data_IF_580250687148
#
_entry.id   IF_580250687148
#
_cell.length_a   1.000
_cell.length_b   1.000
_cell.length_c   1.000
_cell.angle_alpha   90.00
_cell.angle_beta   90.00
_cell.angle_gamma   90.00
#
_symmetry.space_group_name_H-M   'P 1'
#
loop_
_entity.id
_entity.type
_entity.pdbx_description
1 polymer ?
#
# COMPACT_ATOMS: atom_id res chain seq x y z
N UNK A 1 -17.89 -8.82 4.71
CA UNK A 1 -16.81 -8.84 5.88
C UNK A 1 -16.71 -9.96 5.98
N UNK A 2 -17.38 -11.39 6.12
CA UNK A 2 -17.26 -12.84 6.20
C UNK A 2 -16.41 -13.27 5.05
N UNK A 3 -16.62 -12.63 3.69
CA UNK A 3 -15.40 -12.98 2.59
C UNK A 3 -13.98 -12.23 2.97
N UNK A 4 -13.92 -11.47 3.78
CA UNK A 4 -12.50 -10.75 4.09
C UNK A 4 -12.00 -11.18 5.28
N UNK A 5 -12.52 -12.03 6.23
CA UNK A 5 -12.31 -12.77 7.55
C UNK A 5 -11.92 -14.03 6.33
N UNK A 6 -12.74 -14.35 5.79
CA UNK A 6 -11.98 -15.88 4.94
C UNK A 6 -10.67 -15.65 4.42
N UNK A 7 -10.55 -14.52 3.08
CA UNK A 7 -9.51 -14.26 2.93
C UNK A 7 -8.01 -14.04 3.92
N UNK A 8 -8.58 -13.79 4.79
CA UNK A 8 -7.51 -13.22 5.70
C UNK A 8 -7.05 -14.51 6.53
N UNK A 9 -7.99 -15.52 6.45
CA UNK A 9 -7.70 -16.73 7.40
C UNK A 9 -6.57 -17.70 6.31
N UNK A 10 -7.39 -17.42 4.85
CA UNK A 10 -6.15 -18.48 3.88
C UNK A 10 -4.98 -17.83 4.58
N UNK A 11 -4.74 -16.33 3.87
CA UNK A 11 -3.25 -15.97 4.39
C UNK A 11 -1.97 -16.30 5.88
N UNK A 12 -3.47 -16.33 6.76
CA UNK A 12 -2.90 -16.98 8.35
C UNK A 12 -2.19 -18.66 7.98
N UNK A 13 -3.41 -18.99 7.26
CA UNK A 13 -2.84 -20.67 6.77
C UNK A 13 -1.88 -20.94 6.31
N UNK A 14 -1.43 -20.14 5.76
CA UNK A 14 0.20 -20.08 4.70
C UNK A 14 0.96 -20.13 5.72
N UNK A 15 0.92 -19.30 6.74
CA UNK A 15 1.77 -18.95 8.08
C UNK A 15 2.57 -17.79 7.55
N UNK A 16 1.81 -16.72 7.11
CA UNK A 16 2.13 -15.13 7.09
C UNK A 16 1.15 -14.63 7.68
N UNK A 17 2.14 -14.33 9.08
CA UNK A 17 1.53 -13.70 9.99
C UNK A 17 2.72 -12.82 10.57
N UNK A 18 2.12 -11.76 10.87
CA UNK A 18 2.60 -10.49 11.39
C UNK A 18 3.33 -10.80 12.85
N UNK A 19 4.22 -11.83 13.22
CA UNK A 19 5.08 -12.66 14.32
C UNK A 19 5.51 -11.76 15.44
N UNK A 20 6.51 -10.86 14.66
CA UNK A 20 7.42 -9.97 15.35
C UNK A 20 7.45 -8.22 14.88
N UNK A 21 7.26 -7.21 15.83
CA UNK A 21 7.15 -6.19 15.62
C UNK A 21 8.92 -5.73 15.74
N UNK A 22 9.66 -5.07 15.15
CA UNK A 22 11.00 -4.75 15.55
C UNK A 22 10.87 -2.63 15.59
N UNK A 23 10.72 -2.49 16.72
CA UNK A 23 11.21 -1.01 16.85
C UNK A 23 12.20 -0.41 17.19
N UNK A 24 12.36 0.64 16.67
CA UNK A 24 13.51 1.38 17.11
C UNK A 24 14.14 1.98 18.41
N UNK A 25 15.03 1.56 18.53
CA UNK A 25 15.67 1.82 20.43
C UNK A 25 15.12 0.53 21.13
N UNK A 26 14.13 0.18 20.51
CA UNK A 26 13.62 -1.19 21.49
C UNK A 26 13.88 -2.48 21.14
N UNK A 27 14.61 -2.89 20.39
CA UNK A 27 14.40 -3.50 19.64
C UNK A 27 13.23 -4.97 18.59
N UNK A 28 13.48 -5.81 18.60
CA UNK A 28 12.04 -7.01 18.29
C UNK A 28 11.34 -7.37 19.53
N UNK A 29 10.04 -7.20 19.20
CA UNK A 29 9.12 -7.71 20.05
C UNK A 29 8.58 -8.65 19.69
N UNK A 30 8.17 -9.71 20.39
CA UNK A 30 7.55 -10.87 19.75
C UNK A 30 6.13 -10.82 20.25
N UNK A 31 5.14 -10.83 18.91
CA UNK A 31 3.29 -10.83 19.44
C UNK A 31 2.83 -12.18 19.46
N UNK A 32 3.38 -13.21 19.62
CA UNK A 32 2.72 -14.26 20.03
C UNK A 32 1.53 -14.36 19.02
N UNK A 33 0.42 -14.84 20.15
CA UNK A 33 -0.86 -15.02 19.79
C UNK A 33 -1.40 -13.91 19.22
N UNK A 34 -1.35 -12.33 19.31
CA UNK A 34 -1.42 -11.17 19.27
C UNK A 34 -1.18 -11.19 17.64
N UNK A 35 -0.30 -11.93 16.83
CA UNK A 35 0.74 -11.33 15.51
C UNK A 35 -1.11 -11.73 14.33
N UNK A 36 -1.90 -12.86 15.24
CA UNK A 36 -2.75 -13.56 14.46
C UNK A 36 -3.95 -12.19 14.36
N UNK A 37 -4.40 -11.70 15.37
CA UNK A 37 -5.23 -10.41 15.30
C UNK A 37 -4.92 -9.47 14.80
N UNK A 38 -3.64 -9.08 14.64
CA UNK A 38 -2.96 -7.68 14.07
C UNK A 38 -2.55 -8.15 12.59
N UNK A 39 -2.80 -9.53 12.07
CA UNK A 39 -2.77 -9.83 10.76
C UNK A 39 -3.89 -9.39 10.22
N UNK A 40 -5.19 -9.75 10.74
CA UNK A 40 -6.73 -9.84 10.36
C UNK A 40 -6.75 -8.60 10.32
N UNK A 41 -6.50 -7.55 11.43
CA UNK A 41 -6.84 -6.39 11.06
C UNK A 41 -6.27 -5.56 10.00
N UNK A 42 -5.02 -6.22 9.92
CA UNK A 42 -4.05 -5.90 9.00
C UNK A 42 -4.73 -5.48 7.62
N UNK A 43 -5.11 -7.21 6.88
CA UNK A 43 -5.51 -7.06 5.97
C UNK A 43 -7.15 -6.73 5.53
N UNK A 44 -8.06 -6.45 6.66
CA UNK A 44 -8.96 -5.70 6.64
C UNK A 44 -9.09 -4.53 6.48
N UNK A 45 -8.69 -3.79 7.37
CA UNK A 45 -7.78 -2.24 7.10
C UNK A 45 -7.43 -2.02 6.04
N UNK A 46 -6.69 -2.73 5.17
CA UNK A 46 -6.04 -1.79 4.19
C UNK A 46 -6.62 -2.25 3.46
N UNK A 47 -7.54 -3.44 2.77
CA UNK A 47 -8.98 -3.37 1.88
C UNK A 47 -9.79 -2.56 2.00
N UNK A 48 -10.38 -2.03 3.16
CA UNK A 48 -11.60 -1.07 3.04
C UNK A 48 -10.99 0.05 3.04
N UNK A 49 -9.85 0.50 3.19
CA UNK A 49 -9.10 1.48 3.29
C UNK A 49 -9.00 1.92 1.36
N UNK A 50 -8.35 0.96 1.19
CA UNK A 50 -8.47 1.03 -0.86
C UNK A 50 -9.94 0.86 -1.07
N UNK A 51 -10.99 0.22 -0.65
CA UNK A 51 -12.45 0.16 -1.12
C UNK A 51 -12.99 1.69 -0.79
N UNK A 52 -12.60 2.56 -0.07
CA UNK A 52 -13.06 4.10 0.23
C UNK A 52 -12.52 4.68 -0.40
N UNK A 53 -11.41 4.63 -1.01
CA UNK A 53 -11.04 5.81 -1.86
C UNK A 53 -11.47 5.79 -3.43
N UNK A 54 -11.92 4.14 -3.65
CA UNK A 54 -12.58 4.38 -4.61
C UNK A 54 -13.83 4.70 -5.60
N UNK A 55 -14.19 5.37 -4.37
CA UNK A 55 -15.35 6.27 -4.80
C UNK A 55 -15.23 7.19 -6.02
N UNK A 56 -13.30 7.85 -6.28
CA UNK A 56 -13.51 8.66 -7.30
C UNK A 56 -12.46 8.28 -8.51
N UNK A 57 -13.01 8.13 -9.79
CA UNK A 57 -12.36 7.96 -11.14
C UNK A 57 -10.47 8.34 -10.81
N UNK A 58 -9.97 7.01 -11.11
CA UNK A 58 -8.63 6.78 -11.36
C UNK A 58 -7.47 6.97 -9.76
N UNK A 59 -8.40 7.16 -8.45
CA UNK A 59 -8.10 7.63 -7.69
C UNK A 59 -7.37 5.94 -6.88
N UNK A 60 -8.04 5.06 -6.57
CA UNK A 60 -7.94 3.50 -5.84
C UNK A 60 -6.31 3.44 -6.51
N UNK A 61 -7.00 3.08 -7.81
CA UNK A 61 -5.86 2.65 -9.10
C UNK A 61 -4.46 3.10 -8.79
N UNK A 62 -4.38 4.61 -9.16
CA UNK A 62 -3.21 5.71 -8.58
C UNK A 62 -2.43 5.74 -7.41
N UNK A 63 -3.27 5.53 -7.01
CA UNK A 63 -2.55 5.49 -5.23
C UNK A 63 -2.19 4.02 -4.90
N UNK A 64 -2.69 3.35 -5.40
CA UNK A 64 -2.50 1.82 -5.59
C UNK A 64 -1.20 1.57 -6.20
N UNK A 65 -0.78 2.24 -7.19
CA UNK A 65 0.47 2.16 -7.93
C UNK A 65 1.44 2.75 -7.56
N UNK A 66 1.28 3.83 -7.18
CA UNK A 66 2.52 4.63 -5.88
C UNK A 66 2.71 4.13 -4.75
N UNK A 67 1.51 3.62 -3.94
CA UNK A 67 2.03 2.49 -3.04
C UNK A 67 2.88 1.47 -3.22
N UNK A 68 2.38 0.53 -4.24
CA UNK A 68 3.37 -0.40 -4.73
C UNK A 68 4.60 -0.58 -5.15
N UNK A 69 4.88 0.91 -6.01
CA UNK A 69 6.35 1.67 -6.64
C UNK A 69 7.09 1.57 -5.28
N UNK A 70 6.71 2.45 -4.35
CA UNK A 70 7.21 2.02 -2.86
C UNK A 70 7.84 1.05 -2.74
N UNK A 71 6.31 -0.10 -2.32
CA UNK A 71 6.89 -1.56 -2.07
C UNK A 71 7.90 -2.23 -2.94
N UNK A 72 7.81 -1.44 -4.35
CA UNK A 72 8.88 -2.56 -5.12
C UNK A 72 10.16 -1.97 -4.90
N UNK A 73 10.40 -0.57 -4.95
CA UNK A 73 11.85 -0.22 -4.62
C UNK A 73 12.34 -0.93 -3.47
N UNK A 74 11.72 -1.15 -1.99
CA UNK A 74 12.37 -1.52 -0.85
C UNK A 74 12.35 -3.11 -1.28
N UNK A 75 11.46 -3.29 -2.20
CA UNK A 75 12.03 -5.00 -2.38
C UNK A 75 13.15 -5.11 -3.15
N UNK A 76 13.38 -4.20 -4.23
CA UNK A 76 14.49 -5.06 -5.62
C UNK A 76 15.99 -4.57 -3.97
N UNK A 77 15.73 -3.22 -3.07
CA UNK A 77 16.95 -3.17 -2.04
C UNK A 77 17.17 -4.62 -1.09
N UNK A 78 16.31 -5.16 -0.79
CA UNK A 78 16.02 -6.30 0.29
C UNK A 78 16.13 -7.69 -0.69
N UNK A 79 16.53 -7.71 -1.80
CA UNK A 79 16.04 -8.63 -2.86
C UNK A 79 15.34 -9.58 -2.86
N UNK A 80 14.23 -9.53 -2.84
CA UNK A 80 13.06 -9.87 -2.77
C UNK A 80 12.41 -10.41 -3.91
N UNK A 81 12.78 -11.40 -4.99
CA UNK A 81 12.21 -11.28 -5.84
C UNK A 81 10.50 -11.51 -5.99
N UNK A 82 10.54 -12.38 -5.11
CA UNK A 82 8.98 -12.43 -4.96
C UNK A 82 7.97 -11.40 -5.26
N UNK A 83 8.22 -10.29 -4.19
CA UNK A 83 7.72 -8.95 -4.20
C UNK A 83 7.83 -8.66 -5.09
N UNK A 84 9.05 -8.30 -5.62
CA UNK A 84 9.25 -7.45 -6.68
C UNK A 84 8.37 -8.17 -8.01
N UNK A 85 7.95 -9.15 -8.29
CA UNK A 85 7.21 -9.93 -9.40
C UNK A 85 6.06 -9.49 -8.98
N UNK A 86 5.52 -9.32 -8.25
CA UNK A 86 3.93 -9.27 -7.50
C UNK A 86 3.54 -7.82 -7.91
N UNK A 87 4.56 -7.08 -7.27
CA UNK A 87 4.35 -5.26 -7.45
C UNK A 87 4.58 -5.32 -8.96
N UNK A 88 5.61 -5.35 -9.64
CA UNK A 88 5.20 -5.07 -11.09
C UNK A 88 4.15 -5.48 -11.87
N UNK A 89 3.36 -6.68 -11.58
CA UNK A 89 2.19 -7.02 -12.46
C UNK A 89 1.20 -6.19 -11.64
N UNK A 90 0.99 -6.02 -10.44
CA UNK A 90 -0.22 -4.80 -9.93
C UNK A 90 0.15 -3.36 -10.85
N UNK A 91 1.82 -3.06 -10.59
CA UNK A 91 1.87 -1.74 -11.12
C UNK A 91 1.27 -1.34 -12.50
N UNK A 92 1.93 -2.53 -13.26
CA UNK A 92 1.71 -2.40 -14.77
C UNK A 92 -0.09 -2.85 -15.04
N UNK A 93 -0.66 -3.25 -14.20
CA UNK A 93 -2.00 -3.76 -14.34
C UNK A 93 -2.92 -2.17 -13.27
N UNK A 94 -2.49 -1.58 -12.48
CA UNK A 94 -3.01 -0.52 -12.00
C UNK A 94 -2.57 0.93 -13.01
N UNK A 95 -1.46 0.87 -13.86
CA UNK A 95 -1.12 1.89 -14.65
C UNK A 95 -2.16 1.99 -15.97
N UNK A 96 -2.18 0.19 -16.56
CA UNK A 96 -2.99 0.09 -17.82
C UNK A 96 -4.44 0.31 -17.27
N UNK A 97 -5.00 0.24 -16.16
CA UNK A 97 -6.12 0.47 -15.41
C UNK A 97 -6.20 1.87 -15.48
N UNK A 98 -5.59 2.35 -14.82
CA UNK A 98 -5.83 3.86 -14.92
C UNK A 98 -6.10 4.92 -16.30
N UNK A 99 -4.86 4.56 -16.96
CA UNK A 99 -5.59 4.81 -18.82
C UNK A 99 -7.01 5.17 -18.93
N UNK A 100 -7.74 3.89 -18.35
CA UNK A 100 -9.00 3.86 -18.95
C UNK A 100 -9.89 4.18 -18.08
N UNK A 101 -9.29 4.36 -16.54
CA UNK A 101 -10.52 4.74 -15.62
C UNK A 101 -9.90 6.40 -15.18
N UNK A 102 -9.15 7.28 -15.77
CA UNK A 102 -9.09 8.13 -15.35
C UNK A 102 -10.07 9.58 -15.94
N UNK A 103 -10.30 10.23 -15.25
CA UNK A 103 -11.29 10.93 -15.69
C UNK A 103 -11.59 11.82 -17.06
N UNK A 104 -12.18 11.97 -18.16
CA UNK A 104 -13.60 11.13 -17.37
C UNK A 104 -13.56 9.59 -17.88
N UNK A 105 -14.06 9.14 -17.08
CA UNK A 105 -13.80 7.35 -16.69
C UNK A 105 -14.54 6.35 -17.96
N UNK A 106 -13.91 5.72 -18.49
CA UNK A 106 -14.48 4.75 -19.46
C UNK A 106 -14.77 3.27 -19.01
N UNK A 107 -14.38 2.96 -18.18
CA UNK A 107 -14.06 1.70 -17.32
C UNK A 107 -14.30 1.71 -15.78
N UNK A 108 -15.12 1.15 -15.03
CA UNK A 108 -15.07 1.95 -13.68
C UNK A 108 -14.45 -0.03 -12.94
N UNK A 109 -13.88 0.07 -11.66
CA UNK A 109 -12.92 -0.33 -10.81
C UNK A 109 -14.01 -2.42 -10.61
N UNK A 110 -15.52 -1.79 -10.96
CA UNK A 110 -16.29 -2.81 -10.53
C UNK A 110 -17.14 -2.91 -9.34
N UNK A 111 -17.85 -1.83 -9.08
CA UNK A 111 -18.94 -2.27 -7.66
C UNK A 111 -18.11 -2.74 -6.52
N UNK A 112 -16.89 -2.22 -6.08
CA UNK A 112 -16.48 -3.23 -5.14
C UNK A 112 -15.33 -4.04 -5.06
N UNK A 113 -15.52 -4.99 -6.53
CA UNK A 113 -14.85 -6.17 -6.77
C UNK A 113 -12.96 -6.17 -6.42
N UNK A 114 -12.99 -4.75 -7.64
CA UNK A 114 -11.91 -4.58 -7.71
C UNK A 114 -10.63 -4.04 -6.30
N UNK A 115 -11.69 -3.08 -5.96
CA UNK A 115 -10.78 -2.76 -5.22
C UNK A 115 -10.72 -3.26 -3.89
N UNK A 116 -11.90 -4.06 -3.32
CA UNK A 116 -11.77 -5.08 -2.22
C UNK A 116 -9.94 -6.54 -3.09
N UNK A 117 -9.69 -6.76 -3.90
CA UNK A 117 -8.98 -7.54 -4.59
C UNK A 117 -7.73 -6.64 -4.53
N UNK A 118 -7.80 -5.63 -4.76
CA UNK A 118 -6.27 -4.73 -4.91
C UNK A 118 -6.02 -4.16 -3.18
N UNK A 119 -6.77 -3.77 -2.68
CA UNK A 119 -6.65 -4.13 -1.39
C UNK A 119 -5.61 -5.13 -0.36
N UNK A 120 -7.02 -6.14 -0.77
CA UNK A 120 -6.06 -7.58 -0.24
C UNK A 120 -4.76 -7.45 -0.81
N UNK A 121 -4.98 -7.89 -1.81
CA UNK A 121 -3.11 -8.09 -3.00
C UNK A 121 -1.53 -6.93 -2.17
N UNK A 122 -2.41 -5.62 -1.85
CA UNK A 122 -1.18 -4.81 -1.18
C UNK A 122 -1.19 -5.27 0.03
N UNK A 123 -2.44 -5.43 0.65
CA UNK A 123 -1.95 -5.92 2.21
C UNK A 123 -1.09 -7.02 2.30
N UNK A 124 -1.26 -8.20 1.62
CA UNK A 124 -0.49 -9.43 1.13
C UNK A 124 1.60 -9.60 0.84
N UNK A 125 1.40 -8.11 -0.18
CA UNK A 125 2.10 -7.93 -0.54
C UNK A 125 3.42 -6.90 0.08
N UNK A 126 2.79 -6.46 0.97
CA UNK A 126 3.28 -5.69 1.85
C UNK A 126 4.03 -6.36 3.29
N UNK A 127 3.42 -7.38 3.64
CA UNK A 127 3.69 -8.57 4.83
C UNK A 127 5.04 -9.49 4.41
N UNK A 128 5.03 -9.70 2.84
CA UNK A 128 5.73 -10.43 2.40
C UNK A 128 7.31 -9.43 2.51
N UNK A 129 6.93 -8.24 1.86
CA UNK A 129 7.98 -7.17 1.53
C UNK A 129 8.40 -6.65 2.92
N UNK A 130 7.89 -6.07 3.66
CA UNK A 130 8.32 -4.79 4.49
C UNK A 130 8.15 -5.55 6.23
N UNK A 131 7.76 -6.48 6.39
CA UNK A 131 7.33 -7.20 8.02
C UNK A 131 8.23 -8.27 8.14
N UNK A 132 9.59 -8.70 7.48
CA UNK A 132 10.58 -10.36 7.17
C UNK A 132 11.77 -10.05 7.67
N UNK A 133 12.33 -8.59 7.65
CA UNK A 133 13.74 -8.61 7.63
C UNK A 133 14.25 -6.80 8.31
N UNK A 134 13.12 -6.10 7.57
CA UNK A 134 13.74 -4.69 8.49
C UNK A 134 13.56 -4.20 10.03
N UNK A 135 15.07 -4.20 10.21
CA UNK A 135 15.21 -4.52 11.90
C UNK A 135 14.72 -3.15 12.03
N UNK A 136 14.01 -2.02 11.84
CA UNK A 136 13.71 -0.45 12.73
C UNK A 136 12.58 0.13 12.39
N UNK A 137 11.18 -0.61 11.28
CA UNK A 137 9.88 -0.51 11.46
C UNK A 137 9.02 -1.04 10.89
N UNK A 138 9.11 -2.25 11.05
CA UNK A 138 8.23 -3.37 10.69
C UNK A 138 6.85 -3.37 10.28
N UNK A 139 6.21 -2.62 11.79
CA UNK A 139 4.56 -2.12 11.37
C UNK A 139 4.27 -0.76 10.76
N UNK A 140 5.40 -0.08 11.46
CA UNK A 140 5.68 1.75 10.70
C UNK A 140 5.56 1.93 8.82
N UNK A 141 6.38 1.32 8.77
CA UNK A 141 6.95 1.51 6.76
C UNK A 141 5.76 0.92 6.04
N UNK A 142 5.06 -0.29 6.60
CA UNK A 142 3.77 -0.07 5.68
C UNK A 142 2.77 1.05 5.65
N UNK A 143 2.43 1.07 6.49
CA UNK A 143 1.85 2.01 6.97
C UNK A 143 1.73 3.25 6.59
N UNK A 144 2.96 3.87 6.66
CA UNK A 144 3.83 5.09 6.09
C UNK A 144 3.37 4.96 4.43
N UNK A 145 4.20 4.16 3.93
CA UNK A 145 4.14 3.11 2.47
C UNK A 145 2.59 3.69 1.80
N UNK A 146 1.67 3.04 2.49
CA UNK A 146 0.53 3.21 2.12
C UNK A 146 -0.34 4.59 1.83
N UNK A 147 -0.26 4.78 3.15
CA UNK A 147 -1.30 6.32 3.91
C UNK A 147 -0.81 7.10 3.25
N UNK A 148 0.75 7.44 3.09
CA UNK A 148 1.11 9.05 2.35
C UNK A 148 0.54 9.24 1.33
N UNK A 149 0.96 8.35 0.23
CA UNK A 149 0.10 8.64 -0.92
C UNK A 149 -1.04 8.36 -1.07
N UNK A 150 -1.94 7.97 -0.06
CA UNK A 150 -3.49 7.72 0.03
C UNK A 150 -4.01 9.64 0.15
N UNK A 151 -3.15 9.76 1.84
CA UNK A 151 -3.53 11.18 2.54
C UNK A 151 -2.70 12.42 0.97
N UNK A 152 -2.07 12.36 0.42
CA UNK A 152 -1.11 13.24 -0.48
C UNK A 152 -2.59 13.12 -1.30
N UNK A 153 -2.53 12.44 -2.28
CA UNK A 153 -3.94 12.09 -3.55
C UNK A 153 -4.77 12.56 -2.93
N UNK A 154 -5.13 12.31 -1.84
CA UNK A 154 -6.87 12.43 -1.86
C UNK A 154 -6.82 14.33 -1.57
N UNK A 155 -5.46 14.97 -0.75
CA UNK A 155 -5.56 16.23 -0.59
C UNK A 155 -5.39 16.82 -1.56
N UNK A 156 -5.00 17.03 -2.69
CA UNK A 156 -4.57 17.24 -3.99
C UNK A 156 -5.78 16.78 -4.35
N UNK A 157 -6.78 15.94 -4.61
CA UNK A 157 -8.49 15.63 -5.50
C UNK A 157 -9.09 16.54 -4.82
N UNK A 158 -9.29 16.76 -3.48
CA UNK A 158 -10.20 17.60 -2.79
C UNK A 158 -10.04 19.00 -3.04
N UNK A 159 -8.48 19.14 -3.02
CA UNK A 159 -8.29 20.61 -3.62
C UNK A 159 -8.20 21.17 -5.09
N UNK A 160 -8.42 19.99 -6.01
CA UNK A 160 -8.60 20.12 -7.26
C UNK A 160 -10.31 20.00 -7.27
N UNK A 161 -11.39 19.74 -7.11
CA UNK A 161 -12.66 19.59 -6.56
C UNK A 161 -13.29 20.98 -5.99
N UNK A 162 -12.54 21.82 -5.10
CA UNK A 162 -12.50 22.83 -4.82
C UNK A 162 -12.44 24.09 -5.26
N UNK A 163 -10.97 24.21 -6.10
CA UNK A 163 -10.75 24.88 -6.96
C UNK A 163 -10.57 24.68 -8.34
N UNK A 164 -11.10 24.10 -9.29
CA UNK A 164 -11.41 23.56 -10.39
C UNK A 164 -9.55 24.27 -11.48
N UNK A 165 -8.40 24.10 -10.56
CA UNK A 165 -7.10 24.04 -11.29
C UNK A 165 -6.59 22.67 -11.97
N UNK A 166 -6.11 22.73 -12.61
CA UNK A 166 -5.63 21.54 -13.87
C UNK A 166 -4.40 20.74 -12.67
N UNK A 167 -4.56 19.48 -12.55
CA UNK A 167 -3.79 19.09 -11.46
C UNK A 167 -2.44 17.85 -11.74
N UNK A 168 -2.03 18.18 -13.41
CA UNK A 168 -1.33 17.13 -13.52
C UNK A 168 0.55 17.98 -12.55
N UNK A 169 1.05 18.78 -12.80
CA UNK A 169 1.43 18.57 -11.85
C UNK A 169 1.63 18.48 -10.15
N UNK A 170 0.99 18.72 -9.78
CA UNK A 170 0.72 18.33 -8.36
C UNK A 170 1.02 16.62 -8.18
N UNK A 171 0.62 15.84 -8.95
CA UNK A 171 0.80 14.56 -9.10
C UNK A 171 1.99 14.19 -8.92
N UNK A 172 3.06 14.88 -10.02
CA UNK A 172 4.77 14.75 -10.39
C UNK A 172 5.04 14.62 -8.45
N UNK A 173 4.40 16.21 -7.54
CA UNK A 173 5.53 16.23 -6.88
C UNK A 173 5.45 15.55 -5.73
N UNK A 174 3.58 14.83 -5.35
CA UNK A 174 3.76 14.01 -4.34
C UNK A 174 4.48 12.61 -4.58
N UNK A 175 4.83 12.03 -5.97
CA UNK A 175 5.67 10.87 -6.44
C UNK A 175 7.20 11.66 -5.61
N UNK A 176 7.70 12.73 -5.87
CA UNK A 176 9.01 13.12 -5.03
C UNK A 176 8.73 12.92 -3.51
N UNK A 177 7.39 13.59 -2.79
CA UNK A 177 7.72 14.01 -1.56
C UNK A 177 7.74 12.23 -0.99
N UNK A 178 6.59 11.43 -1.54
CA UNK A 178 6.69 10.36 -0.53
C UNK A 178 8.00 9.56 -1.01
N UNK A 179 9.10 9.54 -2.07
CA UNK A 179 9.84 8.93 -1.93
C UNK A 179 11.23 9.41 -1.17
N UNK A 180 11.02 10.80 -1.03
CA UNK A 180 11.78 11.76 -0.53
C UNK A 180 11.51 11.31 1.35
N UNK A 181 10.53 11.25 1.88
CA UNK A 181 10.17 10.76 3.08
C UNK A 181 10.67 9.67 3.48
N UNK A 182 10.30 8.55 2.19
CA UNK A 182 10.69 7.41 2.89
C UNK A 182 12.28 6.85 2.80
N UNK A 183 13.05 7.79 1.48
CA UNK A 183 14.43 7.70 1.92
C UNK A 183 14.93 8.30 3.09
N UNK A 184 14.80 9.48 3.53
CA UNK A 184 15.05 10.15 4.68
C UNK A 184 14.91 9.17 5.77
N UNK A 185 13.73 8.25 5.77
CA UNK A 185 13.48 7.40 6.89
C UNK A 185 14.45 6.34 6.38
N UNK A 186 14.77 5.55 5.90
CA UNK A 186 15.49 4.68 5.51
C UNK A 186 17.22 4.37 5.15
N UNK A 187 16.97 6.05 4.59
CA UNK A 187 18.78 5.88 4.29
C UNK A 187 19.21 7.08 5.30
N UNK A 188 18.34 7.52 5.90
CA UNK A 188 18.82 8.78 6.62
C UNK A 188 19.95 8.65 7.86
N UNK A 189 20.32 7.09 7.93
CA UNK A 189 20.81 7.14 9.22
C UNK A 189 22.62 5.79 8.84
N UNK A 190 22.69 6.27 7.68
CA UNK A 190 24.17 5.44 7.32
C UNK A 190 25.41 6.53 7.75
N UNK A 191 25.07 7.64 8.25
CA UNK A 191 26.26 8.44 8.52
C UNK A 191 26.30 9.18 9.83
#
# INVERSE_FOLDING_TARGET
MIGQLAAAGVVISSGLVIDRLTMPFIGSVELNQFGFLLTIIWIIGVTNAINLIDGLDGLASGVSAIGLTSILIIAIMDYRLIVVYLCIVLVGSCLGFLYHNFHPATIFMGGDTGALFLGYAISVISMLGLFKNVALFSFIIPIIVIAVPIFDTLFVMMKRLINKEGGSEMLIASIFITDYLIWATVIGRRY
#
